data_IF_127742951151
#
_entry.id   IF_127742951151
#
_cell.length_a   1.000
_cell.length_b   1.000
_cell.length_c   1.000
_cell.angle_alpha   90.00
_cell.angle_beta   90.00
_cell.angle_gamma   90.00
#
_symmetry.space_group_name_H-M   'P 1'
#
loop_
_entity.id
_entity.type
_entity.pdbx_description
1 polymer ?
#
# COMPACT_ATOMS: atom_id res chain seq x y z
N UNK A 1 -6.01 11.65 11.96
CA UNK A 1 -4.91 10.75 12.56
C UNK A 1 -4.29 9.57 11.25
N UNK A 2 -3.51 8.84 11.66
CA UNK A 2 -2.62 8.24 11.43
C UNK A 2 -2.98 6.36 11.40
N UNK A 3 -3.22 6.09 10.05
CA UNK A 3 -3.57 4.44 9.90
C UNK A 3 -2.13 3.46 9.46
N UNK A 4 -1.34 2.34 10.36
CA UNK A 4 -0.79 1.72 9.06
C UNK A 4 -0.96 -0.05 9.47
N UNK A 5 -1.21 -0.47 8.56
CA UNK A 5 -1.38 -2.21 8.15
C UNK A 5 -0.15 -2.35 8.70
N UNK A 6 -0.09 -3.47 9.72
CA UNK A 6 1.36 -3.78 10.43
C UNK A 6 2.17 -5.29 9.54
N UNK A 7 1.40 -5.86 8.20
CA UNK A 7 1.71 -6.29 7.46
C UNK A 7 2.09 -5.62 6.12
N UNK A 8 2.49 -4.18 5.67
CA UNK A 8 2.21 -3.97 4.67
C UNK A 8 3.78 -2.53 5.46
N UNK A 9 5.10 -2.68 5.03
CA UNK A 9 6.23 -2.27 5.42
C UNK A 9 6.78 -1.39 4.15
N UNK A 10 7.20 -0.12 4.48
CA UNK A 10 7.69 1.02 3.55
C UNK A 10 9.16 1.11 3.94
N UNK A 11 10.07 0.73 3.47
CA UNK A 11 11.26 0.95 3.37
C UNK A 11 11.90 1.78 2.72
N UNK A 12 12.17 3.19 3.47
CA UNK A 12 12.68 4.31 3.31
C UNK A 12 13.01 5.23 4.73
N UNK A 13 14.48 5.10 4.11
CA UNK A 13 14.76 5.50 5.82
C UNK A 13 15.30 7.17 5.88
N UNK A 14 14.98 7.73 4.79
CA UNK A 14 15.20 9.17 4.43
C UNK A 14 13.72 9.86 4.59
N UNK A 15 13.03 9.27 3.92
CA UNK A 15 11.13 9.87 3.87
C UNK A 15 10.30 8.94 3.78
N UNK A 16 10.23 8.95 5.30
CA UNK A 16 9.06 7.94 5.72
C UNK A 16 7.67 7.91 5.14
N UNK A 17 6.74 6.99 4.48
CA UNK A 17 5.95 7.01 3.97
C UNK A 17 4.65 7.39 4.44
N UNK A 18 4.46 7.46 5.79
CA UNK A 18 3.90 8.07 6.71
C UNK A 18 4.03 9.39 6.37
N UNK A 19 5.46 10.23 6.22
CA UNK A 19 5.63 11.68 6.59
C UNK A 19 5.07 12.49 4.93
N UNK A 20 5.12 11.67 4.13
CA UNK A 20 4.51 11.88 2.90
C UNK A 20 3.33 11.81 3.32
N UNK A 21 2.47 11.65 3.38
CA UNK A 21 1.29 11.77 3.32
C UNK A 21 0.79 12.35 4.35
N UNK A 22 1.70 12.77 5.69
CA UNK A 22 1.24 13.60 6.51
C UNK A 22 1.57 15.06 5.88
N UNK A 23 2.63 15.62 5.49
CA UNK A 23 2.86 16.64 4.27
C UNK A 23 1.41 17.13 3.46
N UNK A 24 0.70 16.45 2.84
CA UNK A 24 -0.40 16.36 1.90
C UNK A 24 -1.46 17.15 3.01
N UNK A 25 -1.84 16.15 3.87
CA UNK A 25 -2.96 16.47 4.66
C UNK A 25 -2.71 17.92 5.70
N UNK A 26 -1.34 18.48 6.21
CA UNK A 26 -0.96 19.52 6.93
C UNK A 26 -0.80 20.60 5.20
N UNK A 27 -1.13 20.68 4.52
CA UNK A 27 -0.81 21.59 2.95
C UNK A 27 -2.59 21.68 2.80
N UNK A 28 -3.25 20.51 2.68
CA UNK A 28 -4.81 21.00 1.76
C UNK A 28 -5.75 20.84 2.91
N UNK A 29 -5.30 20.07 4.31
CA UNK A 29 -6.41 19.83 5.03
C UNK A 29 -7.34 18.40 4.69
N UNK A 30 -6.66 18.02 3.61
CA UNK A 30 -7.46 16.61 2.96
C UNK A 30 -6.81 15.56 3.68
N UNK A 31 -7.84 14.23 3.50
CA UNK A 31 -7.23 12.67 3.42
C UNK A 31 -5.86 12.38 2.66
N UNK A 32 -5.25 11.65 2.83
CA UNK A 32 -3.97 11.20 1.94
C UNK A 32 -4.07 9.60 1.83
N UNK A 33 -3.88 8.88 0.98
CA UNK A 33 -3.31 7.62 0.99
C UNK A 33 -2.62 7.24 0.23
N UNK A 34 -1.94 6.32 0.41
CA UNK A 34 -0.65 5.33 -0.17
C UNK A 34 -0.87 4.78 -1.08
N UNK A 35 -0.34 5.01 -2.59
CA UNK A 35 -0.63 3.87 -3.38
C UNK A 35 0.63 4.06 -4.29
N UNK A 36 0.54 2.75 -5.29
CA UNK A 36 1.61 2.20 -5.80
C UNK A 36 1.37 1.64 -7.37
N UNK A 37 1.94 1.59 -8.87
CA UNK A 37 1.32 1.07 -9.70
C UNK A 37 1.74 -0.27 -9.45
N UNK A 38 0.62 -1.22 -9.44
CA UNK A 38 1.38 -2.68 -9.56
C UNK A 38 1.24 -3.38 -10.83
N UNK A 39 2.31 -3.96 -11.39
CA UNK A 39 1.96 -4.88 -12.83
C UNK A 39 0.68 -4.97 -13.74
N UNK A 40 0.61 -5.24 -14.39
CA UNK A 40 -0.82 -5.52 -15.01
C UNK A 40 -1.12 -6.61 -15.03
N UNK A 41 -2.78 -7.51 -14.63
CA UNK A 41 -3.00 -8.33 -14.30
C UNK A 41 -2.96 -8.57 -12.75
N UNK A 42 -2.39 -7.82 -11.52
CA UNK A 42 -2.79 -8.07 -10.23
C UNK A 42 -3.45 -7.18 -9.36
N UNK A 43 -3.99 -5.85 -10.50
CA UNK A 43 -5.09 -5.28 -9.58
C UNK A 43 -6.20 -5.85 -9.26
N UNK A 44 -6.74 -7.14 -9.13
CA UNK A 44 -7.34 -7.77 -8.90
C UNK A 44 -7.03 -8.00 -7.41
N UNK A 45 -6.30 -7.83 -7.15
CA UNK A 45 -5.46 -8.17 -5.57
C UNK A 45 -5.56 -7.50 -4.30
N UNK A 46 -5.83 -5.95 -5.13
CA UNK A 46 -5.63 -4.67 -4.25
C UNK A 46 -7.02 -4.07 -4.45
N UNK A 47 -7.16 -2.45 -3.15
CA UNK A 47 -7.74 -1.71 -3.79
C UNK A 47 -7.33 -0.81 -4.44
N UNK A 48 -7.60 -0.73 -5.58
CA UNK A 48 -7.67 0.11 -6.90
C UNK A 48 -8.37 1.60 -6.62
N UNK A 49 -7.83 2.83 -7.27
CA UNK A 49 -8.14 4.24 -7.03
C UNK A 49 -7.70 4.43 -8.67
N UNK A 50 -8.72 5.41 -8.75
CA UNK A 50 -8.50 6.67 -10.04
C UNK A 50 -8.85 7.75 -10.07
N UNK A 51 -8.24 8.64 -10.50
CA UNK A 51 -8.61 10.07 -10.54
C UNK A 51 -7.62 11.36 -11.37
N UNK A 52 -7.59 12.35 -10.91
CA UNK A 52 -6.65 13.39 -11.73
C UNK A 52 -5.59 13.50 -10.93
N UNK A 53 -4.26 13.81 -11.57
CA UNK A 53 -3.18 14.30 -10.73
C UNK A 53 -3.02 16.12 -11.02
N UNK A 54 -2.89 16.56 -9.24
CA UNK A 54 -2.49 17.78 -9.50
C UNK A 54 -1.36 18.06 -9.81
N UNK A 55 -0.73 19.63 -9.88
CA UNK A 55 0.38 20.46 -10.43
C UNK A 55 1.21 19.42 -9.18
N UNK A 56 1.01 19.43 -8.54
CA UNK A 56 2.18 19.04 -7.20
C UNK A 56 2.62 17.23 -7.15
N UNK A 57 1.89 16.53 -7.95
CA UNK A 57 2.01 15.11 -8.52
C UNK A 57 1.50 14.15 -7.27
N UNK A 58 -0.08 15.10 -7.00
CA UNK A 58 -0.49 13.91 -5.98
C UNK A 58 -1.91 13.78 -6.79
N UNK A 59 -2.26 12.58 -6.49
CA UNK A 59 -3.80 11.96 -7.41
C UNK A 59 -4.58 12.55 -6.47
N UNK A 60 -5.74 13.01 -7.16
CA UNK A 60 -7.11 13.36 -6.67
C UNK A 60 -8.15 12.24 -6.62
N UNK A 61 -8.47 11.35 -6.34
CA UNK A 61 -9.23 10.22 -6.03
C UNK A 61 -10.59 10.60 -6.30
N UNK A 62 -10.98 9.99 -7.90
CA UNK A 62 -12.18 9.98 -7.90
C UNK A 62 -13.19 8.96 -7.96
N UNK A 63 -12.51 7.46 -8.16
CA UNK A 63 -12.74 6.43 -7.52
C UNK A 63 -12.30 5.51 -7.20
N UNK A 64 -12.59 4.81 -6.61
CA UNK A 64 -12.29 3.49 -5.46
C UNK A 64 -12.68 2.20 -5.56
N UNK A 65 -12.32 1.09 -5.89
CA UNK A 65 -12.79 -0.20 -5.73
C UNK A 65 -11.78 -1.08 -5.27
N UNK A 66 -12.36 -2.02 -4.16
CA UNK A 66 -11.79 -2.77 -3.39
C UNK A 66 -12.02 -4.17 -4.45
N UNK A 67 -10.94 -4.81 -4.81
CA UNK A 67 -10.25 -6.06 -5.23
C UNK A 67 -11.23 -6.15 -6.59
N UNK A 68 -11.06 -5.46 -7.62
CA UNK A 68 -11.84 -5.28 -8.50
C UNK A 68 -11.94 -6.82 -9.28
N UNK A 69 -13.08 -6.78 -10.21
CA UNK A 69 -12.96 -7.92 -11.29
C UNK A 69 -11.80 -7.71 -12.12
N UNK A 70 -10.84 -9.04 -12.47
CA UNK A 70 -10.01 -8.91 -13.41
C UNK A 70 -10.19 -8.41 -14.97
N UNK A 71 -9.65 -7.65 -14.94
CA UNK A 71 -9.76 -6.47 -16.14
C UNK A 71 -10.65 -5.37 -15.90
N UNK A 72 -11.10 -5.60 -15.04
CA UNK A 72 -12.24 -4.15 -14.80
C UNK A 72 -11.33 -3.36 -13.82
N UNK A 73 -10.48 -3.45 -13.75
CA UNK A 73 -9.57 -2.25 -12.80
C UNK A 73 -9.82 -0.60 -13.51
N UNK A 74 -10.21 0.60 -12.76
CA UNK A 74 -9.95 1.81 -13.76
C UNK A 74 -8.79 2.26 -13.46
N UNK A 75 -7.66 1.36 -12.62
CA UNK A 75 -6.24 2.05 -12.80
C UNK A 75 -5.65 0.61 -13.10
N UNK A 76 -4.22 1.18 -12.57
CA UNK A 76 -3.31 0.44 -11.57
C UNK A 76 -2.59 0.74 -10.24
N UNK A 77 -3.23 1.85 -9.94
CA UNK A 77 -2.91 2.58 -8.56
C UNK A 77 -3.27 2.07 -7.74
N UNK A 78 -2.83 1.04 -6.68
CA UNK A 78 -3.00 0.15 -5.53
C UNK A 78 -2.95 1.09 -4.49
N UNK A 79 -3.82 1.08 -3.77
CA UNK A 79 -4.17 1.45 -2.03
C UNK A 79 -2.30 0.76 -1.31
N UNK A 80 -1.53 1.03 -0.65
CA UNK A 80 -0.85 0.64 -0.09
C UNK A 80 -1.19 1.28 1.56
N UNK A 81 -0.62 0.59 2.97
CA UNK A 81 -1.13 0.23 4.04
C UNK A 81 -1.40 1.32 4.79
N UNK A 82 -0.81 2.35 3.86
CA UNK A 82 -0.34 4.01 4.93
C UNK A 82 -1.90 5.05 4.66
N UNK A 83 -2.29 5.44 5.20
CA UNK A 83 -3.51 6.80 5.46
C UNK A 83 -3.10 7.25 6.56
N UNK A 84 -3.58 8.62 5.71
CA UNK A 84 -3.56 9.63 6.80
C UNK A 84 -5.01 10.57 6.99
N UNK A 85 -5.99 10.18 7.54
CA UNK A 85 -7.28 10.15 7.91
C UNK A 85 -7.95 11.78 7.96
N UNK A 86 -8.81 12.50 7.62
CA UNK A 86 -9.25 13.46 8.80
C UNK A 86 -10.88 12.91 9.72
N UNK A 87 -11.24 13.06 10.72
CA UNK A 87 -12.26 13.21 11.65
C UNK A 87 -13.21 12.60 10.77
N UNK A 88 -13.89 13.37 9.67
CA UNK A 88 -14.46 13.50 8.55
C UNK A 88 -14.92 12.01 8.05
N UNK A 89 -13.88 10.96 8.58
CA UNK A 89 -14.15 9.57 7.67
C UNK A 89 -14.93 8.85 9.16
N UNK A 90 -15.26 8.96 10.01
CA UNK A 90 -15.94 8.88 11.28
C UNK A 90 -17.34 8.30 10.87
N UNK A 91 -18.41 9.29 11.06
CA UNK A 91 -19.56 9.04 9.94
C UNK A 91 -19.91 7.85 9.19
N UNK A 92 -18.20 8.31 7.95
CA UNK A 92 -18.68 7.38 6.69
C UNK A 92 -18.57 5.60 7.44
N UNK A 93 -17.30 5.85 8.23
CA UNK A 93 -17.25 4.35 8.39
C UNK A 93 -18.49 3.70 9.41
N UNK A 94 -19.16 4.64 10.49
CA UNK A 94 -20.49 3.92 10.72
C UNK A 94 -21.21 4.04 9.64
N UNK A 95 -21.71 4.86 8.89
CA UNK A 95 -22.47 3.83 7.51
C UNK A 95 -22.36 3.09 6.76
N UNK A 96 -21.19 3.00 6.76
CA UNK A 96 -20.43 1.73 5.57
C UNK A 96 -21.15 0.45 5.96
N UNK A 97 -21.83 0.21 5.12
CA UNK A 97 -22.40 -1.11 4.80
C UNK A 97 -21.54 -2.82 4.79
N UNK A 98 -21.71 -3.78 5.02
CA UNK A 98 -21.02 -4.67 4.38
C UNK A 98 -20.81 -4.81 3.19
N UNK A 99 -19.45 -4.87 2.62
CA UNK A 99 -19.11 -5.34 1.19
C UNK A 99 -18.64 -6.45 1.08
N UNK A 100 -17.17 -6.52 0.05
CA UNK A 100 -16.44 -7.87 -0.06
C UNK A 100 -16.02 -9.01 1.35
N UNK A 101 -16.77 -10.08 1.45
CA UNK A 101 -16.66 -10.84 2.37
C UNK A 101 -17.84 -10.81 3.41
N UNK A 102 -18.41 -9.83 3.40
CA UNK A 102 -19.52 -9.29 4.57
C UNK A 102 -18.47 -8.48 5.66
N UNK A 103 -17.71 -7.95 5.46
CA UNK A 103 -16.94 -7.44 6.27
C UNK A 103 -17.11 -5.69 6.06
N UNK A 104 -16.90 -4.74 6.87
CA UNK A 104 -17.23 -3.05 6.75
C UNK A 104 -15.37 -2.61 6.43
N UNK A 105 -15.33 -2.35 5.39
CA UNK A 105 -14.05 -1.91 4.32
C UNK A 105 -14.32 -0.91 4.67
N UNK A 106 -12.61 -0.28 5.00
CA UNK A 106 -12.38 0.65 4.61
C UNK A 106 -11.75 1.81 3.27
N UNK A 107 -12.47 1.11 2.46
CA UNK A 107 -12.19 1.16 0.90
C UNK A 107 -13.51 2.17 0.44
N UNK A 108 -14.13 0.95 1.22
CA UNK A 108 -15.63 1.88 0.66
C UNK A 108 -16.14 3.11 1.55
N UNK A 109 -15.70 3.23 3.08
CA UNK A 109 -15.90 4.63 3.58
C UNK A 109 -15.09 5.86 3.16
N UNK A 110 -13.69 5.24 2.44
CA UNK A 110 -13.55 6.53 1.57
C UNK A 110 -13.47 7.22 0.51
N UNK A 111 -14.60 5.90 -0.73
CA UNK A 111 -14.90 6.67 -1.42
C UNK A 111 -16.20 7.80 -1.08
N UNK A 112 -16.72 7.68 0.22
CA UNK A 112 -17.26 8.99 0.54
C UNK A 112 -16.63 10.58 0.91
N UNK A 113 -15.08 9.61 1.77
CA UNK A 113 -14.64 11.09 1.68
C UNK A 113 -13.94 11.65 0.40
N UNK A 114 -13.55 10.58 -0.87
CA UNK A 114 -13.17 11.28 -1.51
C UNK A 114 -14.20 11.93 -2.60
N UNK A 115 -15.27 11.71 -2.30
CA UNK A 115 -16.39 12.50 -3.06
C UNK A 115 -16.73 14.02 -2.32
N UNK A 116 -16.36 14.13 -0.96
CA UNK A 116 -16.36 15.25 -0.53
C UNK A 116 -15.68 16.71 -0.81
N UNK A 117 -16.08 17.89 -0.37
CA UNK A 117 -15.35 18.67 -0.81
C UNK A 117 -13.95 19.12 -0.84
N UNK A 118 -13.44 18.62 0.38
CA UNK A 118 -12.20 18.34 0.75
C UNK A 118 -11.41 17.12 0.26
N UNK A 119 -12.11 16.20 -0.25
CA UNK A 119 -11.32 15.01 -1.07
C UNK A 119 -10.55 14.46 -0.38
N UNK A 120 -9.80 13.52 -1.12
CA UNK A 120 -8.99 12.31 -1.17
C UNK A 120 -8.08 12.11 -1.99
N UNK A 121 -6.48 12.25 -1.17
CA UNK A 121 -5.81 12.34 -2.33
C UNK A 121 -4.42 10.59 -2.21
N UNK A 122 -4.43 10.49 -3.31
CA UNK A 122 -3.32 9.31 -3.20
C UNK A 122 -1.91 9.75 -3.86
N UNK A 123 -0.95 9.50 -2.67
CA UNK A 123 0.63 9.89 -3.17
C UNK A 123 1.73 8.98 -3.78
N UNK A 124 2.09 9.15 -4.27
CA UNK A 124 2.81 7.47 -5.37
C UNK A 124 3.79 7.97 -3.55
N UNK A 125 4.05 6.81 -3.01
CA UNK A 125 5.33 6.93 -2.06
C UNK A 125 6.21 5.98 -2.43
N UNK A 126 7.46 7.00 -2.26
CA UNK A 126 8.62 6.68 -2.57
C UNK A 126 9.51 5.58 -1.28
N UNK A 127 9.89 4.41 -1.93
CA UNK A 127 10.74 3.15 -0.70
C UNK A 127 10.61 2.04 -1.70
N UNK A 128 10.79 1.35 -1.15
CA UNK A 128 10.69 -0.34 -1.44
C UNK A 128 9.71 -0.70 -0.22
N UNK A 129 8.44 -1.66 -1.02
CA UNK A 129 7.32 -1.90 -0.45
C UNK A 129 7.71 -3.07 -0.11
N UNK A 130 7.78 -4.00 0.93
CA UNK A 130 7.36 -5.07 1.14
C UNK A 130 6.09 -5.68 2.09
N UNK A 131 5.35 -6.54 0.98
CA UNK A 131 4.01 -6.75 1.97
C UNK A 131 4.19 -8.27 2.15
N UNK A 132 4.12 -8.06 3.71
CA UNK A 132 4.41 -9.13 4.48
C UNK A 132 2.65 -10.25 5.03
N UNK A 133 1.72 -10.06 4.40
CA UNK A 133 0.37 -10.26 4.38
C UNK A 133 0.40 -11.60 4.22
N UNK A 134 1.49 -11.99 2.73
CA UNK A 134 1.90 -13.57 2.54
C UNK A 134 2.68 -14.27 2.87
N UNK A 135 3.04 -15.81 2.80
CA UNK A 135 4.04 -16.38 3.40
C UNK A 135 4.95 -15.91 2.50
N UNK A 136 5.26 -15.77 1.20
CA UNK A 136 6.54 -15.36 0.35
C UNK A 136 6.79 -14.17 0.50
N UNK A 137 5.62 -13.59 0.99
CA UNK A 137 5.86 -12.15 1.02
C UNK A 137 6.61 -11.68 2.49
N UNK A 138 6.14 -12.38 3.24
CA UNK A 138 7.30 -12.61 4.69
C UNK A 138 8.28 -12.62 4.32
N UNK A 139 8.04 -13.82 3.83
CA UNK A 139 9.77 -14.38 3.69
C UNK A 139 10.60 -13.60 2.95
N UNK A 140 10.42 -12.72 1.65
CA UNK A 140 11.17 -11.78 1.13
C UNK A 140 11.39 -10.64 1.83
N UNK A 141 10.53 -9.99 3.01
CA UNK A 141 10.56 -8.72 3.62
C UNK A 141 11.48 -9.16 4.74
N UNK A 142 11.49 -10.68 5.56
CA UNK A 142 12.77 -10.72 6.43
C UNK A 142 14.31 -10.39 5.57
N UNK A 143 14.17 -11.62 4.56
CA UNK A 143 15.41 -11.72 4.19
C UNK A 143 15.85 -10.10 3.66
N UNK A 144 15.10 -9.39 2.47
CA UNK A 144 15.40 -7.84 2.56
C UNK A 144 16.18 -7.39 3.65
N UNK A 145 15.12 -7.00 4.94
CA UNK A 145 15.75 -6.18 6.37
C UNK A 145 17.15 -7.36 6.42
N UNK A 146 17.21 -8.17 6.84
CA UNK A 146 18.72 -8.88 7.10
C UNK A 146 20.14 -8.70 6.42
N UNK A 147 19.47 -8.41 4.88
CA UNK A 147 20.32 -7.99 3.95
C UNK A 147 20.81 -6.83 3.96
N UNK A 148 20.04 -5.85 4.59
CA UNK A 148 20.86 -4.42 5.20
C UNK A 148 21.53 -4.67 6.29
N UNK A 149 21.58 -5.39 7.37
CA UNK A 149 22.14 -5.57 8.64
C UNK A 149 23.29 -5.56 8.78
N UNK A 150 24.59 -5.03 8.87
CA UNK A 150 25.50 -5.34 8.89
C UNK A 150 26.31 -6.69 9.63
N UNK A 151 25.45 -7.16 10.61
CA UNK A 151 25.89 -8.21 11.48
C UNK A 151 25.38 -9.55 9.95
N UNK A 152 23.74 -9.34 10.01
CA UNK A 152 23.44 -10.50 8.92
C UNK A 152 23.49 -10.35 7.29
N UNK A 153 24.39 -9.41 6.80
CA UNK A 153 24.27 -9.80 5.40
C UNK A 153 24.90 -10.79 4.60
N UNK A 154 26.36 -10.97 5.28
CA UNK A 154 27.68 -12.11 4.72
C UNK A 154 27.08 -13.66 5.20
N UNK A 155 27.09 -13.44 5.96
CA UNK A 155 26.28 -14.80 6.70
C UNK A 155 25.38 -15.29 5.86
N UNK A 156 24.27 -14.48 5.85
CA UNK A 156 22.70 -14.47 4.98
C UNK A 156 23.21 -15.19 3.22
N UNK A 157 24.06 -13.97 3.17
CA UNK A 157 24.48 -14.66 1.46
C UNK A 157 24.83 -15.64 1.43
N UNK A 158 26.28 -16.37 2.53
CA UNK A 158 26.54 -17.29 1.96
C UNK A 158 25.36 -18.62 2.18
N UNK A 159 24.96 -18.28 3.35
CA UNK A 159 23.79 -19.39 3.50
C UNK A 159 22.36 -19.52 2.11
N UNK A 160 22.56 -18.44 1.67
CA UNK A 160 21.37 -18.74 0.70
C UNK A 160 22.04 -19.06 -0.70
N UNK A 161 23.24 -19.19 -0.89
CA UNK A 161 24.01 -19.39 -2.24
C UNK A 161 24.04 -21.13 -2.16
N UNK A 162 24.44 -21.87 -0.93
CA UNK A 162 24.44 -23.18 -0.53
C UNK A 162 23.31 -23.63 -0.54
N UNK A 163 22.16 -22.65 -0.10
CA UNK A 163 20.72 -23.57 -0.17
C UNK A 163 20.35 -23.64 -1.70
N UNK A 164 20.58 -22.60 -1.98
CA UNK A 164 20.24 -22.27 -3.75
C UNK A 164 20.92 -23.40 -4.50
N UNK A 165 22.43 -24.02 -4.16
CA UNK A 165 23.36 -24.71 -4.83
C UNK A 165 22.64 -26.26 -4.96
N UNK A 166 22.27 -26.70 -3.40
CA UNK A 166 21.68 -28.11 -2.74
C UNK A 166 20.81 -28.10 -3.33
N UNK A 167 19.49 -27.14 -3.55
CA UNK A 167 17.83 -27.19 -3.93
C UNK A 167 17.85 -27.80 -5.62
N UNK A 168 18.99 -27.18 -6.25
CA UNK A 168 19.68 -27.12 -8.01
C UNK A 168 19.93 -29.07 -8.06
N UNK A 169 20.96 -29.25 -7.85
CA UNK A 169 21.78 -30.51 -7.66
C UNK A 169 20.16 -31.91 -7.03
N UNK A 170 19.48 -31.32 -6.13
CA UNK A 170 18.64 -32.07 -5.69
C UNK A 170 17.05 -32.58 -7.02
N UNK A 171 17.01 -31.45 -7.55
CA UNK A 171 16.20 -31.33 -9.25
C UNK A 171 16.68 -31.88 -10.17
N UNK A 172 18.05 -32.20 -10.18
CA UNK A 172 18.56 -33.10 -11.48
C UNK A 172 19.02 -34.16 -11.57
#
# INVERSE_FOLDING_TARGET
FALLLGDDLIDNDDDPGIGQLARVYEETGAGAIAIMEVPPGREHMYGIVAGDWDDAGRLRIRQMVEKPKAGTAPSRWAIVGRYVLPPAVWPLLTDTKPGVGGEIQLTDALQGLAASDTGLYGVQVTGTRHDAGDKLGWLKANLAYALKSDELRAPLIAMLEDMVASAKKAAG
#
